data_IF_500640446319
#
_entry.id   IF_500640446319
#
_cell.length_a   1.000
_cell.length_b   1.000
_cell.length_c   1.000
_cell.angle_alpha   90.00
_cell.angle_beta   90.00
_cell.angle_gamma   90.00
#
_symmetry.space_group_name_H-M   'P 1'
#
loop_
_entity.id
_entity.type
_entity.pdbx_description
1 polymer ?
#
# COMPACT_ATOMS: atom_id res chain seq x y z
N UNK A 1 -15.83 23.56 -6.49
CA UNK A 1 -14.80 23.21 -6.75
C UNK A 1 -12.98 22.88 -5.79
N UNK A 2 -13.05 23.96 -4.70
CA UNK A 2 -11.94 23.42 -3.58
C UNK A 2 -12.50 22.02 -2.88
N UNK A 3 -13.95 22.09 -2.53
CA UNK A 3 -14.76 21.32 -1.99
C UNK A 3 -14.46 19.69 -2.63
N UNK A 4 -14.60 19.51 -3.82
CA UNK A 4 -14.44 18.80 -4.38
C UNK A 4 -13.31 17.87 -4.41
N UNK A 5 -12.31 18.48 -4.48
CA UNK A 5 -10.56 17.93 -4.67
C UNK A 5 -10.72 17.61 -3.02
N UNK A 6 -10.99 18.25 -2.05
CA UNK A 6 -10.59 17.41 -0.78
C UNK A 6 -11.32 16.17 -0.45
N UNK A 7 -12.51 16.33 -0.86
CA UNK A 7 -13.42 14.84 -1.19
C UNK A 7 -12.28 13.69 -1.98
N UNK A 8 -11.83 13.95 -2.88
CA UNK A 8 -11.05 12.46 -3.78
C UNK A 8 -9.56 12.04 -3.12
N UNK A 9 -9.01 13.09 -2.10
CA UNK A 9 -7.63 12.29 -1.77
C UNK A 9 -8.40 11.68 -0.18
N UNK A 10 -9.45 11.33 0.18
CA UNK A 10 -9.60 10.95 1.17
C UNK A 10 -9.53 9.78 1.25
N UNK A 11 -9.14 9.39 2.43
CA UNK A 11 -8.25 7.92 2.54
C UNK A 11 -9.09 6.72 2.91
N UNK A 12 -10.95 7.60 2.96
CA UNK A 12 -12.21 6.44 3.51
C UNK A 12 -13.03 7.10 2.19
N UNK A 13 -12.33 7.18 1.34
CA UNK A 13 -13.34 7.47 -0.05
C UNK A 13 -13.34 6.06 -0.97
N UNK A 14 -14.07 4.97 -0.44
CA UNK A 14 -13.93 3.43 -1.01
C UNK A 14 -14.69 2.96 -2.38
N UNK A 15 -15.75 3.82 -2.54
CA UNK A 15 -16.82 4.13 -3.90
C UNK A 15 -16.69 5.51 -4.06
N UNK A 16 -16.61 5.68 -5.42
CA UNK A 16 -17.78 6.95 -6.34
C UNK A 16 -18.55 6.71 -6.85
N UNK A 17 -19.93 6.83 -6.83
CA UNK A 17 -20.57 7.16 -7.77
C UNK A 17 -21.43 8.57 -8.69
N UNK A 18 -21.10 8.41 -9.98
CA UNK A 18 -21.39 9.75 -10.27
C UNK A 18 -22.57 9.53 -11.19
N UNK A 19 -23.53 10.09 -11.52
CA UNK A 19 -25.04 9.78 -12.52
C UNK A 19 -25.05 10.43 -13.17
N UNK A 20 -24.86 12.43 -13.46
CA UNK A 20 -24.96 13.46 -14.04
C UNK A 20 -23.55 14.21 -14.48
N UNK A 21 -23.21 13.90 -15.68
CA UNK A 21 -21.79 14.73 -15.92
C UNK A 21 -22.28 15.27 -17.12
N UNK A 22 -22.26 16.58 -17.40
CA UNK A 22 -22.85 17.59 -18.12
C UNK A 22 -21.57 17.90 -19.24
N UNK A 23 -20.38 17.45 -18.65
CA UNK A 23 -18.97 17.33 -19.75
C UNK A 23 -18.13 16.17 -19.40
N UNK A 24 -18.14 14.91 -19.85
CA UNK A 24 -17.40 13.77 -19.77
C UNK A 24 -15.82 14.32 -20.03
N UNK A 25 -15.39 15.03 -21.04
CA UNK A 25 -13.88 15.63 -21.47
C UNK A 25 -13.56 16.00 -19.99
N UNK A 26 -14.00 17.29 -19.79
CA UNK A 26 -13.53 18.29 -19.00
C UNK A 26 -13.57 17.65 -17.37
N UNK A 27 -14.80 16.60 -17.40
CA UNK A 27 -14.67 16.08 -15.98
C UNK A 27 -13.40 15.23 -15.97
N UNK A 28 -13.21 14.45 -16.77
CA UNK A 28 -12.13 13.24 -17.15
C UNK A 28 -10.66 13.59 -16.26
N UNK A 29 -10.45 14.90 -17.14
CA UNK A 29 -9.56 15.73 -17.40
C UNK A 29 -9.29 16.38 -15.74
N UNK A 30 -10.37 16.64 -14.74
CA UNK A 30 -9.71 17.21 -13.77
C UNK A 30 -10.43 16.18 -12.61
N UNK A 31 -10.67 15.10 -12.83
CA UNK A 31 -10.88 13.74 -12.01
C UNK A 31 -9.63 13.33 -11.58
N UNK A 32 -9.18 12.65 -12.83
CA UNK A 32 -8.11 11.67 -12.65
C UNK A 32 -6.98 12.06 -12.34
N UNK A 33 -6.21 13.18 -12.00
CA UNK A 33 -5.13 13.82 -11.68
C UNK A 33 -4.92 13.63 -10.10
N UNK A 34 -6.02 14.14 -9.34
CA UNK A 34 -6.04 13.40 -7.91
C UNK A 34 -6.35 12.10 -7.24
N UNK A 35 -6.91 11.12 -8.05
CA UNK A 35 -7.46 9.99 -8.07
C UNK A 35 -6.06 9.00 -8.07
N UNK A 36 -5.03 9.78 -8.43
CA UNK A 36 -3.41 9.19 -8.77
C UNK A 36 -2.68 8.55 -7.20
N UNK A 37 -3.24 9.45 -6.62
CA UNK A 37 -2.66 9.69 -5.36
C UNK A 37 -3.72 8.63 -3.93
N UNK A 38 -5.01 8.35 -4.22
CA UNK A 38 -5.70 7.81 -4.17
C UNK A 38 -5.90 6.26 -3.85
N UNK A 39 -5.61 5.63 -2.39
CA UNK A 39 -5.10 3.74 -2.61
C UNK A 39 -6.46 3.66 -1.81
N UNK A 40 -7.53 4.22 -1.59
CA UNK A 40 -8.73 3.74 -0.92
C UNK A 40 -9.93 3.79 -1.71
N UNK A 41 -9.87 4.20 -2.94
CA UNK A 41 -11.41 3.70 -3.99
C UNK A 41 -11.38 2.52 -5.09
N UNK A 42 -12.26 1.39 -4.82
CA UNK A 42 -12.02 0.15 -5.35
C UNK A 42 -13.26 0.37 -5.91
N UNK A 43 -14.49 1.11 -6.26
CA UNK A 43 -15.39 0.76 -7.25
C UNK A 43 -15.56 2.29 -7.57
N UNK A 44 -15.84 2.19 -9.11
CA UNK A 44 -16.11 3.68 -9.73
C UNK A 44 -17.12 3.16 -10.52
N UNK A 45 -18.16 3.78 -10.56
CA UNK A 45 -19.25 3.79 -11.34
C UNK A 45 -20.03 5.40 -11.70
N UNK A 46 -19.39 5.47 -13.23
CA UNK A 46 -19.64 6.47 -13.53
C UNK A 46 -20.50 6.28 -15.41
N UNK A 47 -21.20 6.90 -15.79
CA UNK A 47 -21.72 6.84 -16.92
C UNK A 47 -20.98 6.18 -18.02
N UNK A 48 -21.46 5.29 -19.13
CA UNK A 48 -21.06 4.45 -20.32
C UNK A 48 -19.84 5.51 -20.82
N UNK A 49 -20.57 6.91 -21.17
CA UNK A 49 -20.14 7.95 -22.10
C UNK A 49 -18.91 8.53 -21.25
N UNK A 50 -18.64 8.29 -20.07
CA UNK A 50 -17.28 9.09 -19.02
C UNK A 50 -16.25 7.75 -19.31
N UNK A 51 -17.07 6.78 -18.58
CA UNK A 51 -15.91 5.55 -19.11
C UNK A 51 -15.24 5.26 -20.17
N UNK A 52 -15.81 5.49 -21.10
CA UNK A 52 -14.77 5.24 -22.78
C UNK A 52 -14.18 6.53 -23.34
N UNK A 53 -14.35 7.62 -21.96
CA UNK A 53 -13.36 8.60 -22.47
C UNK A 53 -12.24 8.46 -22.19
N UNK A 54 -10.91 8.87 -22.99
CA UNK A 54 -9.26 8.09 -22.71
C UNK A 54 -8.57 8.99 -21.64
N UNK A 55 -9.09 9.85 -21.16
CA UNK A 55 -9.01 10.34 -20.21
C UNK A 55 -9.15 9.74 -19.11
N UNK A 56 -10.24 8.80 -18.94
CA UNK A 56 -10.65 8.35 -17.49
C UNK A 56 -10.04 6.69 -17.20
N UNK A 57 -9.06 6.03 -18.22
CA UNK A 57 -8.34 5.18 -18.06
C UNK A 57 -7.09 5.11 -16.79
N UNK A 58 -6.99 6.31 -16.75
CA UNK A 58 -6.02 6.97 -15.35
C UNK A 58 -6.86 6.71 -13.90
N UNK A 59 -8.11 6.68 -13.93
CA UNK A 59 -9.11 6.49 -12.90
C UNK A 59 -9.11 5.16 -12.87
N UNK A 60 -9.75 4.51 -13.66
CA UNK A 60 -9.73 2.98 -13.99
C UNK A 60 -8.57 2.16 -13.52
N UNK A 61 -7.34 2.39 -14.26
CA UNK A 61 -6.36 1.52 -13.92
C UNK A 61 -6.16 2.19 -11.49
N UNK A 62 -6.19 3.22 -11.34
CA UNK A 62 -6.39 3.38 -9.81
C UNK A 62 -6.99 2.29 -9.30
N UNK A 63 -8.46 2.15 -9.74
CA UNK A 63 -8.94 1.17 -8.81
C UNK A 63 -8.31 0.00 -9.09
N UNK A 64 -8.23 -0.63 -10.37
CA UNK A 64 -7.58 -2.05 -10.57
C UNK A 64 -6.03 -1.93 -9.97
N UNK A 65 -5.53 -0.87 -9.57
CA UNK A 65 -4.63 -1.10 -8.64
C UNK A 65 -4.76 -1.44 -7.01
N UNK A 66 -5.60 -0.51 -7.18
CA UNK A 66 -6.13 -0.85 -5.38
C UNK A 66 -7.16 -1.79 -5.20
N UNK A 67 -7.33 -2.67 -5.88
CA UNK A 67 -8.62 -3.95 -5.71
C UNK A 67 -6.93 -5.02 -5.72
N UNK A 68 -6.01 -4.48 -6.77
CA UNK A 68 -4.79 -5.40 -6.35
C UNK A 68 -3.73 -5.52 -5.22
N UNK A 69 -4.22 -4.10 -4.31
CA UNK A 69 -3.38 -3.89 -3.22
C UNK A 69 -4.35 -4.85 -2.18
N UNK A 70 -5.10 -4.65 -1.89
CA UNK A 70 -6.32 -5.49 -1.08
C UNK A 70 -5.95 -7.08 -1.43
N UNK A 71 -6.12 -7.64 -2.62
CA UNK A 71 -5.90 -9.01 -2.66
C UNK A 71 -4.48 -9.30 -2.02
N UNK A 72 -3.30 -8.41 -2.61
CA UNK A 72 -1.92 -8.99 -1.87
C UNK A 72 -2.37 -8.94 -0.65
N UNK A 73 -2.52 -7.40 -0.09
CA UNK A 73 -2.85 -8.05 1.61
C UNK A 73 -3.52 -8.92 1.64
N UNK A 74 -4.57 -8.91 1.44
CA UNK A 74 -5.29 -10.22 2.35
C UNK A 74 -4.43 -11.82 1.75
N UNK A 75 -4.06 -12.29 1.00
CA UNK A 75 -2.95 -13.25 0.79
C UNK A 75 -1.65 -13.28 1.73
N UNK A 76 -0.99 -12.10 2.58
CA UNK A 76 -0.11 -11.51 2.88
C UNK A 76 -0.73 -11.99 4.49
N UNK A 77 -1.74 -11.67 4.95
CA UNK A 77 -2.43 -11.93 6.00
C UNK A 77 -2.82 -13.40 6.20
N UNK A 78 -3.14 -14.12 5.39
CA UNK A 78 -2.78 -15.48 5.28
C UNK A 78 -2.27 -16.19 4.94
N UNK A 79 -0.72 -15.41 4.93
CA UNK A 79 0.54 -16.43 5.52
C UNK A 79 1.55 -16.29 4.03
N UNK A 80 1.06 -15.79 3.05
CA UNK A 80 1.78 -15.90 1.47
C UNK A 80 2.33 -14.39 2.18
N UNK A 81 4.08 -14.92 2.68
CA UNK A 81 5.04 -14.20 2.87
C UNK A 81 5.97 -13.76 2.01
N UNK A 82 5.64 -12.33 0.87
CA UNK A 82 6.33 -11.23 0.37
C UNK A 82 6.51 -9.99 0.75
N UNK A 83 7.72 -9.55 -0.35
CA UNK A 83 7.39 -8.41 -0.32
C UNK A 83 6.53 -7.65 -0.95
N UNK A 84 6.42 -7.56 -1.85
CA UNK A 84 4.69 -7.09 -2.51
C UNK A 84 3.26 -7.14 -1.45
N UNK A 85 2.69 -8.20 -0.98
CA UNK A 85 1.83 -8.39 -0.34
C UNK A 85 2.05 -7.79 1.34
N UNK A 86 3.48 -7.37 1.94
CA UNK A 86 4.07 -6.71 3.23
C UNK A 86 3.55 -5.01 2.69
N UNK A 87 3.66 -4.59 1.51
CA UNK A 87 4.11 -3.24 1.13
C UNK A 87 2.38 -3.57 1.16
N UNK A 88 1.79 -3.93 0.73
CA UNK A 88 0.59 -3.86 0.00
C UNK A 88 -0.70 -3.50 1.05
N UNK A 89 -0.18 -4.41 2.78
CA UNK A 89 -0.52 -4.55 3.84
C UNK A 89 -0.40 -2.61 4.63
N UNK A 90 0.93 -2.29 4.45
CA UNK A 90 0.88 -1.15 4.91
C UNK A 90 0.32 -0.14 4.48
N UNK A 91 -0.39 -0.56 3.03
CA UNK A 91 -1.12 0.70 2.50
C UNK A 91 -2.72 0.56 2.56
N UNK A 92 -2.81 -0.65 2.22
CA UNK A 92 -4.41 -0.86 2.67
C UNK A 92 -4.72 -1.27 4.08
N UNK A 93 -4.40 -1.61 5.06
CA UNK A 93 -4.75 -2.10 6.50
C UNK A 93 -5.62 -1.46 7.03
N UNK A 94 -5.91 -0.09 6.76
CA UNK A 94 -7.09 0.50 7.55
C UNK A 94 -9.06 -0.01 6.27
N UNK A 95 -8.56 -0.25 5.23
CA UNK A 95 -9.77 -1.15 4.16
C UNK A 95 -10.77 -1.80 4.53
N UNK A 96 -11.96 -1.49 4.43
CA UNK A 96 -12.87 -2.25 4.85
C UNK A 96 -12.82 -3.52 3.96
N UNK A 97 -12.54 -3.09 2.92
CA UNK A 97 -12.43 -4.40 2.06
C UNK A 97 -11.56 -5.41 2.68
N UNK A 98 -10.62 -5.00 2.87
CA UNK A 98 -9.34 -6.10 3.53
C UNK A 98 -10.03 -7.05 4.48
N UNK A 99 -10.64 -6.64 5.63
CA UNK A 99 -11.02 -6.99 6.83
C UNK A 99 -12.57 -8.01 5.90
N UNK A 100 -12.95 -7.25 4.85
CA UNK A 100 -14.22 -8.37 4.17
C UNK A 100 -13.74 -9.90 3.95
N UNK A 101 -12.42 -9.80 2.72
CA UNK A 101 -11.95 -10.80 2.19
C UNK A 101 -10.96 -11.74 3.82
N UNK A 102 -10.32 -11.07 4.16
CA UNK A 102 -9.75 -12.08 5.32
C UNK A 102 -10.83 -13.22 6.09
N UNK A 103 -12.20 -12.03 6.39
CA UNK A 103 -13.08 -12.86 7.38
C UNK A 103 -13.62 -13.98 6.21
N UNK A 104 -14.01 -13.66 5.03
CA UNK A 104 -14.38 -14.65 4.40
C UNK A 104 -13.30 -15.75 3.58
N UNK A 105 -12.05 -15.32 3.56
CA UNK A 105 -11.04 -16.36 3.28
C UNK A 105 -10.51 -17.20 4.14
N UNK A 106 -10.72 -16.30 5.75
CA UNK A 106 -10.09 -17.15 6.67
C UNK A 106 -11.87 -18.00 7.25
N UNK A 107 -13.00 -18.03 6.70
CA UNK A 107 -14.18 -18.37 7.27
C UNK A 107 -14.32 -17.76 8.96
N UNK A 108 -14.01 -16.51 9.22
CA UNK A 108 -14.38 -16.13 10.45
C UNK A 108 -15.69 -15.70 10.70
N UNK A 109 -16.23 -15.85 11.82
CA UNK A 109 -17.81 -15.44 12.23
C UNK A 109 -18.14 -13.79 12.03
N UNK A 110 -16.69 -13.26 13.13
CA UNK A 110 -16.76 -11.68 13.21
C UNK A 110 -15.58 -11.05 12.46
N UNK A 111 -15.93 -10.06 11.93
CA UNK A 111 -14.85 -8.46 11.86
C UNK A 111 -13.92 -8.28 13.00
N UNK A 112 -14.30 -8.43 13.80
CA UNK A 112 -13.37 -8.45 14.84
C UNK A 112 -11.63 -9.36 14.75
N UNK A 113 -12.47 -10.63 14.83
CA UNK A 113 -11.28 -11.84 14.35
C UNK A 113 -10.65 -11.22 13.66
N UNK A 114 -11.30 -10.83 11.80
CA UNK A 114 -10.53 -10.56 11.08
C UNK A 114 -9.21 -9.15 11.36
N UNK A 115 -10.04 -8.15 11.63
CA UNK A 115 -8.76 -6.99 12.09
C UNK A 115 -8.08 -7.49 13.00
N UNK A 116 -7.95 -8.59 13.99
CA UNK A 116 -6.95 -9.20 15.10
C UNK A 116 -5.85 -9.46 13.85
N UNK A 117 -6.23 -10.26 12.86
CA UNK A 117 -5.26 -11.19 12.24
C UNK A 117 -4.69 -10.25 11.27
N UNK A 118 -5.63 -8.94 11.32
CA UNK A 118 -4.82 -8.09 10.36
C UNK A 118 -3.85 -7.22 11.35
N UNK A 119 -4.15 -6.91 12.21
CA UNK A 119 -3.51 -6.21 13.38
C UNK A 119 -2.06 -6.99 13.85
N UNK A 120 -2.40 -8.02 14.42
CA UNK A 120 -1.38 -9.36 14.09
C UNK A 120 -0.08 -9.16 12.97
N UNK A 121 -0.39 -9.75 11.76
CA UNK A 121 0.31 -9.31 10.74
C UNK A 121 0.87 -7.93 10.49
N UNK A 122 0.20 -6.94 10.94
CA UNK A 122 1.04 -5.37 10.96
C UNK A 122 1.90 -5.45 11.88
N UNK A 123 1.50 -5.68 13.23
CA UNK A 123 3.06 -6.24 14.32
C UNK A 123 3.77 -6.72 13.77
N UNK A 124 3.50 -7.87 13.19
CA UNK A 124 5.00 -8.46 13.01
C UNK A 124 5.61 -7.58 11.98
N UNK A 125 4.97 -7.12 10.98
CA UNK A 125 5.94 -6.54 10.42
C UNK A 125 6.22 -5.30 11.10
N UNK A 126 6.03 -4.20 12.00
CA UNK A 126 5.93 -3.27 12.75
C UNK A 126 7.24 -3.04 13.28
N UNK A 127 7.92 -4.12 14.21
CA UNK A 127 8.55 -4.44 15.39
C UNK A 127 8.74 -4.98 15.81
N UNK A 128 7.99 -6.45 16.14
CA UNK A 128 8.16 -7.74 16.75
C UNK A 128 9.09 -8.91 16.28
N UNK A 129 9.23 -8.79 14.80
CA UNK A 129 10.49 -9.47 14.32
C UNK A 129 11.39 -8.44 13.01
N UNK A 130 12.41 -8.14 13.76
CA UNK A 130 13.09 -7.08 13.28
C UNK A 130 13.48 -8.23 11.83
N UNK A 131 13.73 -9.34 12.20
CA UNK A 131 14.27 -10.20 11.21
C UNK A 131 13.71 -10.71 9.84
N UNK A 132 12.07 -10.58 9.83
CA UNK A 132 10.92 -10.65 8.96
C UNK A 132 11.32 -9.51 7.89
N UNK A 133 11.34 -8.42 8.87
CA UNK A 133 11.47 -6.93 8.13
C UNK A 133 12.38 -6.77 6.88
N UNK A 134 13.92 -7.19 7.57
CA UNK A 134 15.10 -7.17 7.05
C UNK A 134 14.63 -8.23 5.83
N UNK A 135 14.64 -9.47 5.82
CA UNK A 135 14.51 -10.42 5.12
C UNK A 135 13.23 -9.82 3.65
N UNK A 136 12.43 -9.19 4.05
CA UNK A 136 11.39 -9.22 2.84
C UNK A 136 12.08 -7.53 2.47
N UNK A 137 13.28 -6.40 3.02
CA UNK A 137 13.24 -5.85 2.64
C UNK A 137 14.52 -5.99 2.03
N UNK A 138 14.92 -7.41 1.81
CA UNK A 138 16.44 -7.39 1.08
C UNK A 138 17.49 -7.37 1.84
N UNK A 139 17.40 -6.30 3.28
CA UNK A 139 18.72 -5.86 4.20
C UNK A 139 19.41 -7.00 4.54
N UNK A 140 18.99 -8.20 4.51
CA UNK A 140 19.73 -9.81 4.69
C UNK A 140 19.51 -10.24 3.54
N UNK A 141 19.88 -9.73 2.48
CA UNK A 141 20.54 -10.65 1.57
C UNK A 141 22.52 -10.26 1.49
N UNK A 142 22.83 -10.90 1.86
CA UNK A 142 24.63 -11.00 2.12
C UNK A 142 25.34 -9.71 2.36
N UNK A 143 25.26 -8.80 2.04
CA UNK A 143 25.76 -7.27 2.21
C UNK A 143 25.27 -5.90 1.74
N UNK A 144 25.26 -5.09 3.32
CA UNK A 144 25.16 -4.03 2.64
C UNK A 144 25.86 -2.97 2.44
N UNK A 145 26.59 -2.90 1.23
CA UNK A 145 27.77 -2.11 0.56
C UNK A 145 27.36 -0.48 0.61
N UNK A 146 27.60 0.31 1.19
CA UNK A 146 27.73 1.36 0.46
C UNK A 146 29.08 1.78 -0.07
N UNK A 147 28.66 2.41 -1.39
CA UNK A 147 30.01 3.48 -2.53
C UNK A 147 29.98 4.51 -1.76
N UNK A 148 31.09 4.55 -1.13
CA UNK A 148 31.48 5.97 -0.51
C UNK A 148 33.49 6.04 -0.79
N UNK A 149 33.99 6.55 -1.77
CA UNK A 149 35.15 7.25 -1.47
C UNK A 149 35.84 7.33 -0.25
N UNK A 150 36.56 6.48 0.32
CA UNK A 150 37.66 6.62 1.18
C UNK A 150 37.66 7.36 2.31
N UNK A 151 36.51 8.39 2.56
CA UNK A 151 37.22 9.46 3.53
C UNK A 151 35.97 9.76 5.17
N UNK A 152 34.63 9.17 4.87
CA UNK A 152 34.21 9.15 6.40
C UNK A 152 33.24 8.19 6.87
N UNK A 153 34.18 7.58 7.62
CA UNK A 153 33.79 6.37 8.80
C UNK A 153 32.57 6.83 9.48
N UNK A 154 31.44 6.83 9.33
CA UNK A 154 29.92 6.38 9.88
C UNK A 154 29.55 5.53 10.02
N UNK A 155 28.95 5.00 11.07
CA UNK A 155 28.79 4.01 11.80
C UNK A 155 27.26 3.19 10.53
N UNK A 156 27.78 2.20 9.90
CA UNK A 156 27.27 1.40 9.14
C UNK A 156 25.51 0.94 9.89
N UNK A 157 24.66 0.80 8.99
CA UNK A 157 23.68 0.83 9.45
C UNK A 157 23.16 -1.07 9.86
N UNK A 158 24.04 -1.31 9.09
CA UNK A 158 23.80 -2.89 9.57
C UNK A 158 24.66 -3.60 11.24
N UNK A 159 25.34 -2.53 11.48
CA UNK A 159 26.39 -2.08 12.58
C UNK A 159 25.33 -1.61 14.01
N UNK A 160 24.34 -1.04 13.79
CA UNK A 160 23.74 -0.50 14.44
C UNK A 160 23.37 -1.33 15.63
N UNK A 161 23.13 -1.43 16.81
CA UNK A 161 22.51 -2.35 18.03
C UNK A 161 21.30 -3.02 17.35
N UNK A 162 20.45 -3.95 17.80
CA UNK A 162 19.22 -4.49 17.68
C UNK A 162 17.95 -2.88 18.53
N UNK A 163 18.31 -2.38 19.28
CA UNK A 163 17.30 -1.30 19.84
C UNK A 163 17.65 -0.01 19.01
N UNK A 164 18.49 0.12 18.46
CA UNK A 164 18.92 1.50 17.52
C UNK A 164 18.09 1.39 16.06
N UNK A 165 18.05 -0.21 15.87
CA UNK A 165 17.04 -0.23 14.95
C UNK A 165 15.79 -0.60 15.05
N UNK A 166 15.75 -1.07 16.16
CA UNK A 166 13.79 -1.00 16.63
C UNK A 166 13.37 0.43 16.72
N UNK A 167 14.06 1.53 17.21
CA UNK A 167 13.63 2.64 17.06
C UNK A 167 13.76 3.00 15.52
N UNK A 168 14.59 3.18 14.99
CA UNK A 168 14.66 3.74 13.36
C UNK A 168 13.62 2.72 12.92
N UNK A 169 13.44 1.36 13.01
CA UNK A 169 11.98 0.78 12.30
C UNK A 169 10.42 1.80 12.48
N UNK A 170 10.25 2.06 14.00
CA UNK A 170 9.16 3.11 13.81
C UNK A 170 9.20 4.11 12.90
N UNK A 171 9.92 4.38 11.78
CA UNK A 171 9.63 5.33 11.07
C UNK A 171 9.95 5.03 9.71
N UNK A 172 9.96 3.52 9.12
CA UNK A 172 10.35 4.04 7.69
C UNK A 172 9.62 2.46 7.73
N UNK A 173 9.36 2.70 6.23
CA UNK A 173 8.07 1.94 5.30
C UNK A 173 8.88 0.70 4.81
N UNK A 174 8.33 -0.33 3.89
CA UNK A 174 8.98 -1.30 3.52
C UNK A 174 9.20 -0.67 2.25
N UNK A 175 8.29 0.52 1.95
CA UNK A 175 8.20 1.51 0.38
C UNK A 175 9.32 2.29 0.16
N UNK A 176 10.22 2.35 1.94
CA UNK A 176 11.31 3.37 1.59
C UNK A 176 12.36 2.94 1.56
N UNK A 177 12.51 1.41 1.73
CA UNK A 177 13.67 0.97 1.27
C UNK A 177 13.91 0.42 -0.30
N UNK A 178 14.77 1.06 -1.00
CA UNK A 178 15.42 0.48 -2.73
C UNK A 178 16.02 -0.93 -2.38
N UNK A 179 15.81 -1.34 -3.52
CA UNK A 179 16.60 -2.53 -3.35
C UNK A 179 17.50 -2.90 -4.90
N UNK A 180 18.44 -1.85 -4.91
CA UNK A 180 19.28 -2.26 -6.59
C UNK A 180 19.14 -3.67 -7.49
N UNK A 181 18.20 -4.27 -8.07
CA UNK A 181 17.58 -5.33 -8.77
C UNK A 181 19.15 -6.17 -10.16
N UNK A 182 20.15 -5.54 -9.05
CA UNK A 182 21.25 -6.33 -9.80
C UNK A 182 22.59 -7.05 -8.57
N UNK A 183 21.74 -8.18 -8.21
CA UNK A 183 22.78 -9.14 -7.68
C UNK A 183 21.82 -10.37 -8.13
N UNK A 184 22.20 -10.60 -9.27
CA UNK A 184 22.10 -12.14 -9.49
C UNK A 184 23.83 -12.62 -9.52
#
# INVERSE_FOLDING_TARGET
>A
MLAEYATLNNPHLYELSLRNVSSPRHFSRRLVPPFRRNYSLLLLNVPICVMRDPDMFGAQDVVRRNCGLVERATRFVMGERDRYGASALEIVSEHPKLVENVRLEAALPEDDEARDKIADALARLRGTDLHEFMRMTGVVQRQVICDYGETDARTQLDKLPFYDWTHIRQYLKLTDVVVDGNLV
#
